data_IF_996778056734
#
_entry.id   IF_996778056734
#
_cell.length_a   1.000
_cell.length_b   1.000
_cell.length_c   1.000
_cell.angle_alpha   90.00
_cell.angle_beta   90.00
_cell.angle_gamma   90.00
#
_symmetry.space_group_name_H-M   'P 1'
#
loop_
_entity.id
_entity.type
_entity.pdbx_description
1 polymer ?
#
# COMPACT_ATOMS: atom_id res chain seq x y z
N UNK A 1 29.94 87.75 -2.73
CA UNK A 1 30.24 86.91 -2.04
C UNK A 1 28.69 85.34 -1.75
N UNK A 2 29.24 84.47 -1.68
CA UNK A 2 29.18 83.49 -0.97
C UNK A 2 28.02 83.35 -0.37
N UNK A 3 26.67 82.09 -0.79
CA UNK A 3 27.33 80.62 0.21
C UNK A 3 26.23 79.66 -0.66
N UNK A 4 26.73 78.49 -1.16
CA UNK A 4 25.97 77.37 -1.46
C UNK A 4 25.60 76.35 -0.30
N UNK A 5 24.31 76.53 -0.34
CA UNK A 5 23.58 75.68 0.85
C UNK A 5 22.74 74.28 -0.30
N UNK A 6 23.35 73.13 -0.32
CA UNK A 6 23.33 72.26 -1.28
C UNK A 6 21.82 72.00 -0.04
N UNK A 7 20.84 71.20 -0.47
CA UNK A 7 19.14 70.68 0.27
C UNK A 7 19.98 69.79 -0.14
N UNK A 8 20.22 68.16 0.44
CA UNK A 8 19.92 67.05 0.10
C UNK A 8 18.43 66.19 0.14
N UNK A 9 17.67 66.31 -0.85
CA UNK A 9 16.62 65.23 -0.74
C UNK A 9 16.49 63.74 -0.34
N UNK A 10 16.72 63.19 0.56
CA UNK A 10 17.00 62.19 0.74
C UNK A 10 15.50 61.32 0.27
N UNK A 11 15.25 60.78 -0.76
CA UNK A 11 14.35 60.14 -1.25
C UNK A 11 14.19 58.87 -0.79
N UNK A 12 13.14 58.37 0.64
CA UNK A 12 13.45 57.52 1.19
C UNK A 12 12.50 56.37 0.34
N UNK A 13 13.11 55.35 -0.50
CA UNK A 13 12.56 54.88 -1.46
C UNK A 13 12.34 53.67 -0.46
N UNK A 14 10.79 53.19 -0.02
CA UNK A 14 10.34 52.75 0.67
C UNK A 14 10.56 51.25 -0.96
N UNK A 15 11.65 50.39 -0.14
CA UNK A 15 11.23 49.03 -1.11
C UNK A 15 10.75 48.12 -1.37
N UNK A 16 9.17 48.08 -1.48
CA UNK A 16 8.54 47.01 -2.07
C UNK A 16 9.48 45.99 -2.38
N UNK A 17 9.58 44.91 -1.04
CA UNK A 17 10.48 43.49 -1.86
C UNK A 17 9.21 43.33 -2.47
N UNK A 18 9.42 42.98 -3.65
CA UNK A 18 9.14 42.05 -4.26
C UNK A 18 8.19 40.85 -3.87
N UNK A 19 6.92 41.14 -3.47
CA UNK A 19 6.35 39.54 -2.98
C UNK A 19 7.32 38.50 -3.84
N UNK A 20 7.90 37.24 -3.26
CA UNK A 20 8.53 36.51 -4.11
C UNK A 20 7.28 35.64 -4.40
N UNK A 21 6.99 35.55 -6.13
CA UNK A 21 5.79 34.65 -6.51
C UNK A 21 5.51 33.17 -5.95
N UNK A 22 4.77 33.29 -5.44
CA UNK A 22 3.85 31.60 -5.40
C UNK A 22 3.69 30.66 -6.27
N UNK A 23 4.40 31.08 -7.45
CA UNK A 23 4.20 30.61 -8.81
C UNK A 23 5.42 29.32 -9.33
N UNK A 24 6.38 28.93 -8.50
CA UNK A 24 7.60 28.25 -9.04
C UNK A 24 7.30 26.80 -8.62
N UNK A 25 6.89 26.19 -7.93
CA UNK A 25 6.57 25.06 -6.98
C UNK A 25 6.11 24.29 -8.57
N UNK A 26 4.92 24.70 -8.82
CA UNK A 26 4.21 23.61 -9.83
C UNK A 26 4.88 23.46 -11.32
N UNK A 27 5.72 24.84 -11.31
CA UNK A 27 6.56 24.74 -12.55
C UNK A 27 7.54 24.13 -13.15
N UNK A 28 8.42 23.59 -12.20
CA UNK A 28 9.43 22.50 -11.99
C UNK A 28 9.35 21.22 -12.05
N UNK A 29 7.72 20.83 -11.41
CA UNK A 29 7.80 19.19 -11.92
C UNK A 29 8.22 18.62 -13.13
N UNK A 30 9.41 17.76 -13.32
CA UNK A 30 9.44 17.72 -14.62
C UNK A 30 8.74 16.09 -14.80
N UNK A 31 7.96 15.47 -13.74
CA UNK A 31 6.83 14.02 -13.32
C UNK A 31 6.12 14.13 -13.92
N UNK A 32 5.34 13.00 -14.15
CA UNK A 32 3.86 12.89 -15.22
C UNK A 32 2.96 13.06 -13.31
N UNK A 33 1.86 13.49 -14.13
CA UNK A 33 0.72 13.64 -12.93
C UNK A 33 -0.04 12.15 -12.77
N UNK A 34 0.70 11.95 -11.03
CA UNK A 34 0.50 10.88 -10.45
C UNK A 34 1.54 10.21 -9.96
N UNK A 35 3.07 11.01 -10.57
CA UNK A 35 4.09 11.08 -9.28
C UNK A 35 4.32 12.15 -8.80
N UNK A 36 5.48 11.81 -7.73
CA UNK A 36 6.13 12.80 -7.27
C UNK A 36 7.87 13.12 -7.51
N UNK A 37 8.06 14.36 -8.12
CA UNK A 37 9.84 14.65 -7.62
C UNK A 37 10.41 14.80 -6.51
N UNK A 38 10.89 13.50 -6.08
CA UNK A 38 11.54 13.54 -5.23
C UNK A 38 12.97 13.57 -4.86
N UNK A 39 13.47 14.54 -3.94
CA UNK A 39 14.70 15.01 -4.08
C UNK A 39 15.37 14.73 -2.80
N UNK A 40 16.51 14.28 -3.15
CA UNK A 40 17.20 13.41 -1.50
C UNK A 40 18.68 14.51 -1.31
N UNK A 41 18.55 14.61 0.07
CA UNK A 41 19.88 15.54 0.74
C UNK A 41 20.85 14.93 2.04
N UNK A 42 21.81 15.03 1.75
CA UNK A 42 22.57 14.30 2.83
C UNK A 42 22.90 14.85 4.11
N UNK A 43 21.56 16.31 4.33
CA UNK A 43 21.76 16.92 5.26
C UNK A 43 20.13 16.93 5.78
N UNK A 44 19.94 17.30 7.31
CA UNK A 44 18.48 17.57 7.64
C UNK A 44 17.84 19.06 7.63
N UNK A 45 18.27 19.80 6.72
CA UNK A 45 17.59 21.19 6.17
C UNK A 45 17.66 20.99 4.98
N UNK A 46 17.46 19.48 3.74
CA UNK A 46 17.01 19.75 2.55
C UNK A 46 17.90 21.22 1.77
N UNK A 47 18.72 21.56 2.11
CA UNK A 47 20.09 22.96 1.46
C UNK A 47 20.84 22.15 0.32
N UNK A 48 20.95 23.04 -0.25
CA UNK A 48 22.34 22.60 -1.01
C UNK A 48 21.74 21.87 -2.18
N UNK A 49 22.46 21.22 -3.04
CA UNK A 49 22.19 19.97 -4.38
C UNK A 49 21.59 18.77 -3.28
N UNK A 50 20.51 18.05 -3.85
CA UNK A 50 19.67 16.97 -4.07
C UNK A 50 21.06 16.11 -4.28
N UNK A 51 21.60 14.90 -3.72
CA UNK A 51 22.45 14.16 -4.12
C UNK A 51 21.73 13.00 -5.12
N UNK A 52 20.44 13.15 -4.87
CA UNK A 52 19.56 11.93 -5.75
C UNK A 52 18.28 13.07 -5.76
N UNK A 53 17.61 12.88 -7.09
CA UNK A 53 16.71 13.37 -7.50
C UNK A 53 15.69 12.30 -8.78
N UNK A 54 14.73 12.03 -8.71
CA UNK A 54 13.80 11.22 -9.57
C UNK A 54 12.00 11.50 -9.12
N UNK A 55 11.84 11.05 -10.75
CA UNK A 55 10.10 10.40 -10.25
C UNK A 55 9.61 8.84 -9.32
N UNK A 56 8.92 9.54 -8.65
CA UNK A 56 8.80 8.31 -7.54
C UNK A 56 7.22 7.89 -8.06
N UNK A 57 6.47 7.31 -7.36
CA UNK A 57 4.76 6.85 -7.59
C UNK A 57 3.98 7.05 -6.21
N UNK A 58 5.37 7.38 -5.27
CA UNK A 58 4.60 6.67 -3.78
C UNK A 58 5.94 7.89 -2.81
N UNK A 59 5.52 8.29 -1.56
CA UNK A 59 6.52 8.99 -1.30
C UNK A 59 7.02 8.19 0.58
N UNK A 60 7.88 7.86 0.40
CA UNK A 60 8.89 7.26 1.81
C UNK A 60 8.91 5.54 1.87
N UNK A 61 8.91 5.42 2.58
CA UNK A 61 9.17 3.64 2.92
C UNK A 61 9.87 3.43 4.24
N UNK A 62 10.15 2.23 5.02
CA UNK A 62 10.53 1.69 5.86
C UNK A 62 12.10 1.47 6.00
N UNK A 63 12.87 2.74 6.32
CA UNK A 63 13.92 2.29 6.24
C UNK A 63 14.97 2.34 7.62
N UNK A 64 15.16 1.00 7.42
CA UNK A 64 16.48 0.82 8.73
C UNK A 64 18.10 1.48 8.46
N UNK A 65 18.18 2.07 6.85
CA UNK A 65 19.28 2.67 6.65
C UNK A 65 19.08 3.46 5.73
N UNK A 66 20.06 3.81 4.41
CA UNK A 66 19.70 4.53 3.72
C UNK A 66 18.84 3.87 2.86
N UNK A 67 17.98 5.11 2.35
CA UNK A 67 16.81 5.26 1.80
C UNK A 67 16.89 5.31 0.51
N UNK A 68 17.86 5.55 -0.20
CA UNK A 68 18.05 5.08 -2.11
C UNK A 68 20.02 5.21 -1.82
N UNK A 69 20.30 4.61 -3.06
CA UNK A 69 21.49 4.47 -3.37
C UNK A 69 22.57 6.17 -3.49
N UNK A 70 23.24 5.89 -2.73
CA UNK A 70 23.94 7.31 -2.54
C UNK A 70 23.65 8.51 -1.35
N UNK A 71 22.48 8.23 -0.72
CA UNK A 71 22.16 8.92 0.16
C UNK A 71 22.41 7.99 1.64
N UNK A 72 23.30 9.31 2.49
CA UNK A 72 23.36 8.62 3.77
C UNK A 72 22.56 7.95 4.83
N UNK A 73 22.82 7.02 5.63
CA UNK A 73 21.80 6.52 6.30
C UNK A 73 21.43 6.92 7.49
N UNK A 74 22.13 8.18 7.61
CA UNK A 74 21.94 8.61 8.70
C UNK A 74 21.57 9.98 8.55
N UNK A 75 20.94 11.42 9.21
CA UNK A 75 21.59 12.84 8.85
C UNK A 75 21.16 13.33 6.95
N UNK A 76 20.11 12.55 6.92
CA UNK A 76 19.35 12.50 5.30
C UNK A 76 18.21 13.33 5.36
N UNK A 77 17.70 13.71 4.38
CA UNK A 77 16.61 14.93 4.30
C UNK A 77 15.82 14.01 2.81
N UNK A 78 14.49 14.51 2.46
CA UNK A 78 13.52 14.06 1.62
C UNK A 78 12.74 15.24 1.45
N UNK A 79 12.51 15.64 0.11
CA UNK A 79 11.08 16.54 -0.23
C UNK A 79 10.21 16.23 -1.73
N UNK A 80 9.12 15.92 -1.37
CA UNK A 80 8.55 15.38 -2.59
C UNK A 80 7.16 16.24 -2.84
N UNK A 81 7.29 16.42 -4.13
CA UNK A 81 6.29 17.62 -4.41
C UNK A 81 5.62 16.62 -6.04
N UNK A 82 4.31 16.35 -5.65
CA UNK A 82 3.69 15.84 -6.50
C UNK A 82 2.47 16.78 -7.10
N UNK A 83 2.17 16.26 -8.46
CA UNK A 83 1.01 16.64 -8.94
C UNK A 83 -0.33 15.73 -9.38
N UNK A 84 -1.00 15.51 -8.10
CA UNK A 84 -1.93 14.78 -8.25
C UNK A 84 -3.56 15.18 -8.89
N UNK A 85 -4.11 13.88 -9.68
CA UNK A 85 -5.17 13.80 -9.94
C UNK A 85 -6.44 13.68 -9.16
N UNK A 86 -7.28 14.51 -8.37
CA UNK A 86 -8.43 13.91 -7.67
C UNK A 86 -9.37 13.89 -8.61
N UNK A 87 -10.04 12.63 -8.71
CA UNK A 87 -11.31 12.43 -9.95
C UNK A 87 -12.08 12.93 -9.64
N UNK A 88 -12.86 12.80 -8.57
CA UNK A 88 -13.94 14.00 -8.46
C UNK A 88 -13.57 15.02 -6.94
N UNK A 89 -14.92 16.00 -6.84
CA UNK A 89 -15.02 16.42 -5.81
C UNK A 89 -15.37 15.96 -4.85
N UNK A 90 -14.73 16.02 -3.81
CA UNK A 90 -15.42 14.99 -2.11
C UNK A 90 -14.01 15.09 -1.46
N UNK A 91 -14.61 14.34 0.02
CA UNK A 91 -14.03 14.22 0.99
C UNK A 91 -12.62 13.44 0.62
N UNK A 92 -11.52 13.74 0.93
CA UNK A 92 -10.44 12.90 0.64
C UNK A 92 -9.42 12.57 2.05
N UNK A 93 -8.63 11.03 2.87
CA UNK A 93 -8.43 10.87 3.81
C UNK A 93 -6.83 11.16 3.36
N UNK A 94 -6.64 12.17 3.85
CA UNK A 94 -4.98 12.32 4.07
C UNK A 94 -4.22 11.65 5.13
N UNK A 95 -3.10 10.54 5.30
CA UNK A 95 -2.74 9.98 5.82
C UNK A 95 -1.21 10.26 5.70
N UNK A 96 -0.30 10.09 6.83
CA UNK A 96 0.70 10.69 7.12
C UNK A 96 1.61 9.62 8.42
N UNK A 97 1.62 8.21 8.02
CA UNK A 97 2.85 7.35 9.48
C UNK A 97 3.92 7.82 9.11
N UNK A 98 4.47 8.14 10.37
CA UNK A 98 5.92 8.28 10.60
C UNK A 98 6.35 8.05 12.02
N UNK A 99 8.35 7.88 11.73
CA UNK A 99 8.67 7.48 12.59
C UNK A 99 10.38 7.38 12.72
N UNK A 100 11.17 8.23 13.97
CA UNK A 100 12.23 8.70 13.77
C UNK A 100 12.28 10.03 12.61
N UNK A 101 11.55 10.07 12.02
CA UNK A 101 11.61 11.32 11.22
C UNK A 101 10.51 12.03 11.75
N UNK A 102 11.34 14.19 11.67
CA UNK A 102 10.58 14.21 11.33
C UNK A 102 9.56 14.74 10.06
N UNK A 103 8.52 15.53 9.68
CA UNK A 103 7.68 15.32 8.90
C UNK A 103 6.59 16.39 8.49
N UNK A 104 6.67 16.56 7.56
CA UNK A 104 5.47 18.11 6.99
C UNK A 104 4.67 17.47 5.93
N UNK A 105 3.62 17.66 5.38
CA UNK A 105 2.39 17.38 4.46
C UNK A 105 1.87 18.61 4.11
N UNK A 106 1.55 19.07 2.81
CA UNK A 106 0.99 20.03 2.03
C UNK A 106 0.56 19.56 1.51
N UNK A 107 -1.33 20.69 0.96
CA UNK A 107 -2.02 20.18 -0.08
C UNK A 107 -2.18 21.61 -0.54
N UNK A 108 -2.16 22.08 -1.68
CA UNK A 108 -2.61 23.40 -2.03
C UNK A 108 -2.12 24.39 -1.52
N UNK A 109 -0.38 24.69 -1.33
CA UNK A 109 0.29 25.14 -0.20
C UNK A 109 -0.59 25.47 1.57
N UNK A 110 -1.81 24.85 1.57
CA UNK A 110 -2.23 24.89 3.30
C UNK A 110 -1.32 23.68 4.01
N UNK A 111 -0.56 23.86 5.10
CA UNK A 111 0.27 23.02 5.71
C UNK A 111 -1.12 21.89 6.39
N UNK A 112 -0.89 20.80 5.80
CA UNK A 112 -2.26 19.90 6.64
C UNK A 112 -1.56 19.23 7.93
N UNK A 113 -0.03 18.78 7.93
CA UNK A 113 0.78 18.01 9.10
C UNK A 113 1.62 18.65 9.35
N UNK A 114 2.59 19.29 10.50
CA UNK A 114 3.12 20.00 11.12
C UNK A 114 4.13 18.84 12.13
N UNK A 115 4.82 17.63 11.69
CA UNK A 115 5.42 17.45 12.90
C UNK A 115 7.27 17.69 12.50
N UNK A 116 7.35 19.21 13.13
CA UNK A 116 8.79 19.79 12.93
C UNK A 116 9.62 19.85 14.30
N UNK A 117 9.37 19.08 15.66
CA UNK A 117 9.88 18.72 16.04
C UNK A 117 9.41 17.85 17.24
N UNK A 118 9.00 16.70 16.34
CA UNK A 118 8.52 15.53 17.13
C UNK A 118 9.20 14.41 15.90
N UNK A 119 9.28 13.30 16.63
CA UNK A 119 9.69 11.85 15.62
C UNK A 119 9.20 10.88 16.26
N UNK A 120 7.94 11.01 17.04
CA UNK A 120 7.41 9.98 17.51
C UNK A 120 6.76 8.97 16.48
N UNK A 121 6.33 8.09 17.00
CA UNK A 121 5.67 6.64 16.23
C UNK A 121 4.01 7.02 15.78
N UNK A 122 3.30 7.31 14.83
CA UNK A 122 2.15 7.01 14.79
C UNK A 122 2.06 7.64 13.29
N UNK A 123 0.83 7.07 12.99
CA UNK A 123 -0.33 7.63 12.14
C UNK A 123 -0.56 9.36 12.33
N UNK A 124 -1.02 10.24 11.52
CA UNK A 124 -1.71 11.38 11.31
C UNK A 124 -2.78 11.50 10.49
N UNK A 125 -3.71 11.33 10.59
CA UNK A 125 -5.14 11.50 9.69
C UNK A 125 -5.55 13.26 9.95
N UNK A 126 -5.95 13.09 8.44
CA UNK A 126 -6.79 14.93 8.05
C UNK A 126 -7.77 14.49 7.32
N UNK A 127 -8.79 14.77 7.16
CA UNK A 127 -10.25 14.88 5.96
C UNK A 127 -10.39 15.96 5.20
N UNK A 128 -10.28 16.22 4.33
CA UNK A 128 -10.46 17.54 3.60
C UNK A 128 -11.23 17.48 2.04
N UNK A 129 -12.32 18.10 1.97
CA UNK A 129 -12.83 18.12 1.15
C UNK A 129 -12.29 19.09 0.06
N UNK A 130 -11.80 18.25 -0.99
CA UNK A 130 -10.70 18.44 -2.22
C UNK A 130 -11.83 18.88 -3.54
N UNK A 131 -11.26 19.55 -4.39
CA UNK A 131 -12.49 19.42 -5.76
C UNK A 131 -11.72 19.03 -6.84
N UNK A 132 -12.07 18.34 -7.88
CA UNK A 132 -11.80 17.74 -8.63
C UNK A 132 -11.24 18.55 -9.75
N UNK A 133 -9.72 18.28 -10.27
CA UNK A 133 -8.80 18.45 -10.77
C UNK A 133 -7.45 17.91 -10.44
N UNK A 134 -6.16 18.47 -10.97
CA UNK A 134 -4.94 18.37 -10.37
C UNK A 134 -4.20 19.48 -9.05
N UNK A 135 -3.97 18.76 -8.26
CA UNK A 135 -3.30 19.02 -7.23
C UNK A 135 -2.03 19.70 -6.91
N UNK A 136 -1.94 20.22 -6.25
CA UNK A 136 0.04 19.90 -5.52
C UNK A 136 0.08 19.47 -4.09
N UNK A 137 0.65 18.42 -4.03
CA UNK A 137 1.01 17.39 -2.82
C UNK A 137 2.15 17.68 -2.66
N UNK A 138 2.94 18.24 -1.34
CA UNK A 138 4.29 17.89 -0.63
C UNK A 138 4.31 17.66 0.23
N UNK A 139 5.26 16.77 0.36
CA UNK A 139 5.70 15.73 1.50
C UNK A 139 7.45 15.81 1.73
N UNK A 140 7.43 16.51 3.06
CA UNK A 140 8.80 16.35 3.54
C UNK A 140 9.32 15.88 4.66
N UNK A 141 9.86 14.98 4.27
CA UNK A 141 10.77 14.11 6.11
C UNK A 141 12.17 14.39 6.28
N UNK A 142 13.09 14.73 7.18
CA UNK A 142 14.15 14.74 8.00
C UNK A 142 14.44 13.49 8.87
N UNK A 143 15.62 12.45 8.59
CA UNK A 143 16.16 11.52 9.73
C UNK A 143 17.43 12.19 10.44
N UNK A 144 17.84 12.07 11.81
CA UNK A 144 18.68 12.43 11.72
C UNK A 144 19.67 10.68 12.41
N UNK A 145 18.76 9.96 12.78
CA UNK A 145 19.68 9.20 13.44
C UNK A 145 18.52 7.84 13.39
N UNK A 146 19.17 6.83 13.16
CA UNK A 146 18.20 5.36 13.28
C UNK A 146 17.22 4.81 12.12
N UNK A 147 16.19 4.20 12.47
CA UNK A 147 15.21 4.21 11.62
C UNK A 147 14.26 5.23 11.41
N UNK A 148 14.02 5.23 10.35
CA UNK A 148 13.48 6.52 9.95
C UNK A 148 11.89 5.84 8.81
N UNK A 149 10.79 6.26 9.48
CA UNK A 149 9.49 5.52 8.54
C UNK A 149 8.80 7.10 8.25
N UNK A 150 8.43 6.85 6.56
CA UNK A 150 7.36 7.65 6.45
C UNK A 150 6.93 7.01 4.77
N UNK A 151 4.99 6.73 5.26
CA UNK A 151 4.51 6.44 4.78
C UNK A 151 2.89 7.55 4.40
N UNK A 152 3.14 7.84 3.28
CA UNK A 152 2.37 8.76 3.04
C UNK A 152 0.99 8.04 1.86
N UNK A 153 -0.27 8.71 2.38
CA UNK A 153 -1.51 8.53 0.89
C UNK A 153 -2.60 9.34 1.23
N UNK A 154 -3.06 9.97 0.05
CA UNK A 154 -4.25 10.39 -0.29
C UNK A 154 -5.44 9.67 -0.71
N UNK A 155 -6.39 9.81 0.17
CA UNK A 155 -7.22 8.46 -0.83
C UNK A 155 -8.56 9.03 -0.73
N UNK A 156 -9.73 8.80 -1.50
CA UNK A 156 -11.04 8.72 -1.78
C UNK A 156 -11.76 8.33 -0.51
N UNK A 157 -12.13 9.24 0.52
CA UNK A 157 -13.49 8.77 1.32
C UNK A 157 -14.72 8.43 0.72
N UNK A 158 -14.86 7.75 0.43
CA UNK A 158 -15.99 7.10 -0.12
C UNK A 158 -15.94 5.17 -0.56
N UNK A 159 -17.25 5.15 -0.36
CA UNK A 159 -17.49 3.46 -0.91
C UNK A 159 -17.67 3.42 -2.34
N UNK A 160 -17.22 1.93 -2.51
CA UNK A 160 -17.32 1.66 -3.98
C UNK A 160 -18.90 0.64 -4.01
N UNK A 161 -18.88 0.58 -5.25
CA UNK A 161 -20.97 -0.30 -5.54
C UNK A 161 -20.03 -2.10 -5.07
N UNK A 162 -21.20 -2.67 -4.49
CA UNK A 162 -20.98 -4.13 -4.44
C UNK A 162 -20.39 -4.40 -5.42
N UNK A 163 -20.15 -5.71 -4.94
CA UNK A 163 -19.43 -6.81 -6.34
C UNK A 163 -20.87 -7.58 -6.43
N UNK A 164 -21.15 -7.64 -8.38
CA UNK A 164 -22.37 -7.98 -8.39
C UNK A 164 -21.86 -9.71 -9.00
N UNK A 165 -20.99 -10.42 -8.71
CA UNK A 165 -20.54 -12.01 -8.89
C UNK A 165 -19.92 -12.28 -7.48
N UNK A 166 -19.89 -12.15 -6.21
CA UNK A 166 -19.89 -12.17 -4.88
C UNK A 166 -17.95 -12.25 -4.50
N UNK A 167 -17.36 -12.03 -5.59
CA UNK A 167 -15.84 -11.40 -5.38
C UNK A 167 -15.87 -10.43 -3.83
N UNK A 168 -14.98 -10.90 -3.35
CA UNK A 168 -14.60 -9.70 -1.74
C UNK A 168 -14.23 -8.65 -2.92
N UNK A 169 -14.32 -7.31 -1.81
CA UNK A 169 -14.61 -6.05 -2.52
C UNK A 169 -15.31 -5.47 -3.26
N UNK A 170 -15.59 -4.34 -3.76
CA UNK A 170 -16.41 -3.03 -4.02
C UNK A 170 -16.00 -3.59 -5.67
N UNK A 171 -17.43 -3.57 -6.56
CA UNK A 171 -16.71 -3.96 -7.76
C UNK A 171 -15.60 -3.23 -8.97
N UNK A 172 -15.38 -2.46 -8.43
CA UNK A 172 -14.85 -0.96 -9.13
C UNK A 172 -13.23 -0.64 -7.96
N UNK A 173 -12.62 -1.89 -7.18
CA UNK A 173 -11.78 -2.38 -5.93
C UNK A 173 -10.60 -2.63 -7.46
N UNK A 174 -9.28 -1.97 -7.42
CA UNK A 174 -8.03 -2.80 -7.89
C UNK A 174 -8.22 -4.00 -8.09
N UNK A 175 -8.91 -4.44 -7.28
CA UNK A 175 -8.76 -6.45 -6.92
C UNK A 175 -9.70 -6.56 -8.02
N UNK A 176 -10.52 -6.61 -8.48
CA UNK A 176 -11.91 -6.60 -9.54
C UNK A 176 -12.40 -6.15 -10.48
N UNK A 177 -10.71 -5.04 -10.95
CA UNK A 177 -10.48 -4.61 -12.74
C UNK A 177 -9.36 -5.60 -13.35
N UNK A 178 -9.96 -5.60 -14.67
CA UNK A 178 -8.83 -6.59 -15.48
C UNK A 178 -7.48 -5.08 -15.77
N UNK A 179 -6.49 -6.18 -16.44
CA UNK A 179 -5.18 -4.99 -16.17
C UNK A 179 -6.02 -4.42 -17.82
N UNK A 180 -5.42 -3.10 -17.86
CA UNK A 180 -5.61 -2.43 -19.23
C UNK A 180 -4.57 -3.62 -20.67
N UNK A 181 -5.82 -3.19 -21.84
CA UNK A 181 -4.86 -3.86 -22.93
C UNK A 181 -3.59 -3.92 -22.70
N UNK A 182 -2.71 -3.06 -22.78
CA UNK A 182 -1.59 -3.00 -22.98
C UNK A 182 -0.98 -2.27 -22.07
N UNK A 183 -0.76 -2.39 -20.50
CA UNK A 183 0.00 -2.23 -19.39
C UNK A 183 1.32 -1.59 -19.42
N UNK A 184 1.71 -0.65 -19.23
CA UNK A 184 2.90 -0.36 -19.15
C UNK A 184 3.98 -1.12 -18.44
N UNK A 185 5.36 -1.98 -19.07
CA UNK A 185 6.38 -2.99 -18.39
C UNK A 185 7.29 -2.34 -17.27
N UNK A 186 7.18 -2.00 -16.11
CA UNK A 186 8.31 -1.63 -15.48
C UNK A 186 9.61 -1.92 -15.92
N UNK A 187 10.62 -0.79 -15.94
CA UNK A 187 11.70 -1.24 -16.21
C UNK A 187 12.80 -2.18 -15.73
N UNK A 188 13.01 -2.58 -14.49
CA UNK A 188 12.94 -2.92 -13.60
C UNK A 188 12.99 -4.46 -13.85
N UNK A 189 11.59 -4.97 -14.24
CA UNK A 189 11.13 -6.12 -13.97
C UNK A 189 11.88 -6.79 -14.76
N UNK A 190 12.90 -7.18 -16.14
CA UNK A 190 13.89 -8.13 -15.95
C UNK A 190 14.83 -8.26 -15.09
N UNK A 191 15.16 -7.30 -14.48
CA UNK A 191 16.13 -7.93 -13.35
C UNK A 191 15.79 -8.59 -12.18
N UNK A 192 14.45 -8.14 -11.79
CA UNK A 192 13.78 -8.90 -10.66
C UNK A 192 12.99 -9.81 -10.85
N UNK A 193 12.32 -10.35 -12.03
CA UNK A 193 12.29 -11.66 -12.29
C UNK A 193 13.82 -12.71 -12.85
N UNK A 194 14.97 -11.86 -13.11
CA UNK A 194 16.25 -12.42 -13.28
C UNK A 194 16.09 -13.09 -11.78
N UNK A 195 16.33 -12.10 -10.81
CA UNK A 195 16.69 -12.20 -9.15
C UNK A 195 15.78 -13.33 -8.54
N UNK A 196 14.55 -13.12 -9.08
CA UNK A 196 13.40 -14.36 -8.60
C UNK A 196 13.97 -16.00 -8.90
N UNK A 197 13.92 -15.84 -10.22
CA UNK A 197 14.11 -17.06 -10.95
C UNK A 197 15.76 -17.47 -10.66
N UNK A 198 16.55 -16.65 -9.75
CA UNK A 198 17.78 -17.10 -9.10
C UNK A 198 17.90 -17.27 -7.68
N UNK A 199 16.43 -16.88 -7.04
CA UNK A 199 16.94 -17.05 -5.58
C UNK A 199 16.44 -18.82 -5.21
N UNK A 200 17.45 -19.02 -4.31
CA UNK A 200 17.57 -19.87 -3.83
C UNK A 200 16.45 -20.87 -3.28
N UNK A 201 15.65 -19.90 -2.98
CA UNK A 201 14.08 -20.91 -1.96
C UNK A 201 13.21 -20.63 -3.07
N UNK A 202 13.25 -19.78 -3.99
CA UNK A 202 12.00 -20.07 -4.86
C UNK A 202 12.15 -21.12 -6.09
N UNK A 203 11.82 -21.88 -5.32
CA UNK A 203 11.18 -23.52 -6.24
C UNK A 203 10.26 -23.39 -7.42
N UNK A 204 9.41 -23.16 -6.92
CA UNK A 204 7.71 -22.89 -8.11
C UNK A 204 7.26 -21.24 -7.50
N UNK A 205 6.00 -21.30 -8.03
CA UNK A 205 5.16 -20.23 -7.95
C UNK A 205 4.23 -20.80 -6.64
N UNK A 206 4.44 -21.28 -5.35
CA UNK A 206 3.59 -21.86 -4.53
C UNK A 206 1.98 -21.14 -3.82
N UNK A 207 0.90 -22.41 -3.84
CA UNK A 207 0.02 -21.74 -3.64
C UNK A 207 -0.50 -22.08 -2.11
N UNK A 208 -0.35 -21.30 -1.06
CA UNK A 208 -0.72 -21.50 -0.05
C UNK A 208 -2.44 -21.47 0.35
N UNK A 209 -2.42 -23.01 0.69
CA UNK A 209 -4.05 -23.57 1.20
C UNK A 209 -4.65 -24.18 2.31
N UNK A 210 -3.37 -23.85 3.09
CA UNK A 210 -3.69 -24.68 4.78
C UNK A 210 -2.85 -23.58 5.89
N UNK A 211 -1.77 -23.43 5.93
CA UNK A 211 -0.85 -22.22 6.37
C UNK A 211 0.14 -21.44 6.02
N UNK A 212 0.25 -20.05 5.83
CA UNK A 212 1.13 -18.77 5.59
C UNK A 212 -0.09 -18.41 4.62
N UNK A 213 -1.51 -18.37 4.68
CA UNK A 213 -2.52 -18.05 4.40
C UNK A 213 -3.88 -17.31 5.25
N UNK A 214 -5.22 -17.34 5.07
CA UNK A 214 -5.65 -16.66 5.92
C UNK A 214 -7.17 -17.74 6.11
N UNK A 215 -7.61 -17.79 7.00
CA UNK A 215 -9.01 -18.64 7.83
C UNK A 215 -9.62 -17.45 7.71
N UNK A 216 -10.67 -17.81 6.85
CA UNK A 216 -11.91 -16.72 6.79
C UNK A 216 -13.51 -17.76 7.28
N UNK A 217 -13.71 -16.66 8.41
CA UNK A 217 -15.16 -17.60 8.97
C UNK A 217 -16.24 -16.16 8.79
N UNK A 218 -17.31 -16.75 8.50
CA UNK A 218 -18.62 -15.91 8.52
C UNK A 218 -19.26 -15.90 10.07
N UNK A 219 -19.53 -14.48 10.86
CA UNK A 219 -20.31 -14.39 11.59
C UNK A 219 -21.76 -14.12 11.58
N UNK A 220 -22.58 -15.03 12.10
CA UNK A 220 -24.20 -14.89 11.57
C UNK A 220 -24.39 -13.72 12.49
N UNK A 221 -25.86 -12.70 12.04
CA UNK A 221 -26.45 -12.24 13.09
C UNK A 221 -26.68 -13.05 14.21
N UNK A 222 -26.19 -12.01 15.30
CA UNK A 222 -26.43 -12.64 16.68
C UNK A 222 -25.30 -13.48 17.60
N UNK A 223 -23.88 -13.58 16.58
CA UNK A 223 -22.65 -13.78 17.17
C UNK A 223 -22.46 -13.39 18.17
N UNK A 224 -21.84 -13.83 19.59
CA UNK A 224 -21.23 -12.97 20.39
C UNK A 224 -20.14 -12.50 20.29
N UNK A 225 -20.29 -11.14 21.11
CA UNK A 225 -18.65 -10.59 20.88
C UNK A 225 -17.47 -10.24 21.80
N UNK A 226 -16.23 -10.53 21.63
CA UNK A 226 -15.63 -10.80 22.49
C UNK A 226 -13.99 -9.43 22.00
N UNK A 227 -13.30 -9.34 23.01
CA UNK A 227 -12.68 -8.24 23.48
C UNK A 227 -11.13 -9.06 22.75
N UNK A 228 -10.50 -8.20 21.75
CA UNK A 228 -9.26 -8.50 21.27
C UNK A 228 -8.21 -7.36 21.66
N UNK A 229 -7.06 -7.60 22.52
CA UNK A 229 -6.23 -7.14 22.70
C UNK A 229 -4.97 -6.99 21.77
N UNK A 230 -4.52 -5.39 21.06
CA UNK A 230 -3.48 -5.39 19.71
C UNK A 230 -2.51 -4.91 20.39
N UNK A 231 -1.46 -5.64 20.48
CA UNK A 231 -0.39 -5.51 20.48
C UNK A 231 0.44 -4.66 20.24
N UNK A 232 0.97 -4.40 19.12
CA UNK A 232 1.29 -3.37 17.55
C UNK A 232 0.88 -1.72 18.26
N UNK A 233 -1.06 -1.82 18.25
CA UNK A 233 -1.36 -0.58 18.62
C UNK A 233 -1.31 0.19 19.99
N UNK A 234 -0.87 -0.98 20.98
CA UNK A 234 -1.59 -1.19 22.22
C UNK A 234 -3.33 -0.83 22.76
N UNK A 235 -3.77 -0.96 22.04
CA UNK A 235 -5.49 -1.18 22.05
C UNK A 235 -6.04 -2.30 21.90
N UNK A 236 -7.34 -1.79 22.29
CA UNK A 236 -8.60 -3.48 22.09
C UNK A 236 -9.78 -3.23 21.21
N UNK A 237 -9.89 -4.30 20.62
CA UNK A 237 -11.15 -4.19 19.65
C UNK A 237 -11.95 -5.41 19.66
N UNK A 238 -13.45 -4.69 19.68
CA UNK A 238 -14.48 -5.84 19.95
C UNK A 238 -14.66 -6.27 18.43
N UNK A 239 -14.92 -7.85 18.74
CA UNK A 239 -15.10 -8.55 17.48
C UNK A 239 -16.55 -9.51 17.54
N UNK A 240 -17.54 -9.87 16.64
CA UNK A 240 -18.17 -11.28 16.51
C UNK A 240 -17.49 -12.37 16.97
N UNK A 241 -17.25 -13.56 17.21
CA UNK A 241 -16.16 -14.36 17.65
C UNK A 241 -17.08 -15.77 18.35
N UNK A 242 -17.37 -16.98 17.53
CA UNK A 242 -17.15 -18.27 18.08
C UNK A 242 -15.73 -18.97 18.46
N UNK A 243 -16.03 -19.84 19.68
CA UNK A 243 -14.50 -20.66 20.10
C UNK A 243 -14.35 -21.60 19.01
N UNK A 244 -14.81 -22.05 17.52
CA UNK A 244 -14.23 -22.98 16.74
C UNK A 244 -14.00 -22.08 15.94
N UNK A 245 -13.71 -20.65 15.81
CA UNK A 245 -12.82 -19.41 14.50
C UNK A 245 -11.39 -19.87 15.10
N UNK A 246 -10.57 -20.66 14.18
CA UNK A 246 -9.46 -21.05 14.76
C UNK A 246 -8.82 -20.10 13.15
N UNK A 247 -7.08 -19.63 13.83
CA UNK A 247 -6.16 -19.17 13.22
C UNK A 247 -5.43 -20.33 12.45
N UNK A 248 -5.02 -19.76 11.04
CA UNK A 248 -3.90 -21.03 10.87
C UNK A 248 -2.67 -21.58 11.47
N UNK A 249 -2.35 -22.87 11.26
CA UNK A 249 -1.44 -23.16 12.16
C UNK A 249 -0.01 -22.82 12.12
N UNK A 250 0.45 -21.77 11.87
CA UNK A 250 1.92 -21.26 11.44
C UNK A 250 2.11 -20.38 12.25
N UNK A 251 3.13 -19.55 12.46
CA UNK A 251 3.73 -18.14 13.32
C UNK A 251 3.19 -16.51 12.97
N UNK A 252 1.92 -16.76 12.01
CA UNK A 252 1.15 -15.57 11.54
C UNK A 252 0.30 -15.98 12.41
N UNK A 253 -0.60 -17.28 12.25
CA UNK A 253 -1.72 -17.25 12.51
C UNK A 253 -2.99 -16.98 12.44
N UNK A 254 -2.64 -16.08 10.95
CA UNK A 254 -4.03 -15.33 10.43
C UNK A 254 -5.47 -15.84 10.33
N UNK A 255 -5.90 -14.96 11.21
CA UNK A 255 -7.71 -15.23 11.18
C UNK A 255 -8.12 -13.87 10.75
N UNK A 256 -9.59 -14.42 9.62
CA UNK A 256 -10.42 -12.85 9.38
C UNK A 256 -11.78 -13.48 9.76
N UNK A 257 -12.66 -12.58 10.15
CA UNK A 257 -13.93 -12.64 10.03
C UNK A 257 -14.91 -11.89 9.60
N UNK A 258 -15.48 -12.07 9.21
CA UNK A 258 -16.68 -11.59 8.32
C UNK A 258 -18.28 -11.21 8.98
N UNK A 259 -18.49 -10.12 9.54
CA UNK A 259 -19.63 -10.13 10.20
C UNK A 259 -20.75 -9.57 8.85
N UNK A 260 -21.69 -10.96 8.84
CA UNK A 260 -22.88 -10.84 7.77
C UNK A 260 -23.96 -9.79 8.23
N UNK A 261 -24.17 -9.24 9.07
CA UNK A 261 -24.68 -8.24 9.38
C UNK A 261 -24.28 -6.84 9.09
N UNK A 262 -23.55 -6.38 9.09
CA UNK A 262 -22.56 -5.02 8.31
C UNK A 262 -21.73 -5.21 7.42
N UNK A 263 -21.21 -6.58 6.68
CA UNK A 263 -19.95 -6.56 5.66
C UNK A 263 -18.74 -5.78 6.20
N UNK A 264 -18.52 -5.90 7.50
CA UNK A 264 -17.45 -5.33 8.15
C UNK A 264 -16.70 -6.79 8.13
N UNK A 265 -15.54 -7.10 7.79
CA UNK A 265 -14.36 -7.97 8.10
C UNK A 265 -13.83 -6.89 9.34
N UNK A 266 -13.22 -8.33 9.93
CA UNK A 266 -11.71 -7.99 10.86
C UNK A 266 -10.93 -9.01 10.64
N UNK A 267 -9.93 -8.71 10.66
CA UNK A 267 -8.88 -9.71 10.31
C UNK A 267 -7.17 -9.33 11.26
N UNK A 268 -6.77 -10.26 11.96
CA UNK A 268 -5.12 -10.52 12.91
C UNK A 268 -4.20 -11.43 12.21
N UNK A 269 -2.99 -10.54 12.56
CA UNK A 269 -2.05 -11.34 12.81
C UNK A 269 -1.84 -11.71 14.18
N UNK A 270 -0.77 -13.64 14.39
CA UNK A 270 -0.78 -13.85 15.45
C UNK A 270 -1.66 -13.59 16.19
N UNK A 271 -2.99 -14.22 15.65
CA UNK A 271 -3.92 -14.12 17.07
C UNK A 271 -3.93 -15.61 17.57
N UNK A 272 -4.26 -15.27 19.19
CA UNK A 272 -4.42 -16.16 19.96
C UNK A 272 -5.53 -16.37 21.00
N UNK A 273 -6.49 -17.46 20.55
CA UNK A 273 -8.29 -17.59 20.46
C UNK A 273 -8.40 -17.67 22.04
N UNK A 274 -6.62 -18.36 23.19
CA UNK A 274 -7.03 -18.61 24.64
C UNK A 274 -7.23 -17.32 25.10
N UNK A 275 -5.67 -16.17 25.04
CA UNK A 275 -5.66 -14.80 25.29
C UNK A 275 -6.27 -13.94 24.63
N UNK A 276 -7.17 -14.17 23.78
CA UNK A 276 -8.44 -13.30 22.81
C UNK A 276 -7.45 -11.94 22.45
N UNK A 277 -6.07 -12.27 21.68
CA UNK A 277 -4.78 -11.42 21.56
C UNK A 277 -4.37 -11.52 20.24
N UNK A 278 -3.90 -10.51 19.70
CA UNK A 278 -3.50 -10.21 18.15
C UNK A 278 -2.04 -9.61 18.07
N UNK A 279 -1.14 -9.37 17.30
CA UNK A 279 -0.37 -8.78 17.29
C UNK A 279 -0.10 -7.45 16.56
N UNK A 280 -1.37 -7.25 15.37
CA UNK A 280 -2.01 -6.86 14.18
C UNK A 280 -3.38 -6.67 13.68
N UNK A 281 -3.79 -5.87 13.85
CA UNK A 281 -5.50 -5.92 13.02
C UNK A 281 -5.70 -4.70 12.38
N UNK A 282 -6.30 -5.44 11.10
CA UNK A 282 -6.98 -4.11 10.86
C UNK A 282 -8.79 -4.67 10.28
N UNK A 283 -9.51 -3.18 9.53
CA UNK A 283 -10.85 -3.48 9.77
C UNK A 283 -11.25 -3.12 8.39
N UNK A 284 -11.88 -4.49 7.15
CA UNK A 284 -12.04 -3.50 6.21
C UNK A 284 -13.60 -3.76 5.55
N UNK A 285 -14.03 -3.12 5.09
CA UNK A 285 -15.04 -3.43 4.23
C UNK A 285 -15.74 -4.42 2.86
N UNK A 286 -15.89 -5.72 3.37
CA UNK A 286 -15.79 -6.86 2.33
C UNK A 286 -16.68 -6.74 0.84
N UNK A 287 -17.77 -5.81 1.20
CA UNK A 287 -18.24 -5.98 -0.12
C UNK A 287 -18.24 -4.38 -1.26
N UNK A 288 -17.74 -3.38 -0.12
CA UNK A 288 -17.96 -2.01 -0.63
C UNK A 288 -16.78 -1.08 -0.67
N UNK A 289 -15.17 -1.31 0.08
CA UNK A 289 -13.99 -1.57 0.45
C UNK A 289 -13.23 -1.60 -0.78
N UNK A 290 -12.50 -1.00 -1.20
CA UNK A 290 -11.27 -1.45 -2.03
C UNK A 290 -10.73 -2.81 -1.75
N UNK A 291 -10.60 -2.98 -0.38
CA UNK A 291 -9.16 -3.99 0.11
C UNK A 291 -7.57 -3.91 0.46
N UNK A 292 -7.83 -1.97 0.06
CA UNK A 292 -6.39 -1.43 0.60
C UNK A 292 -6.72 -0.30 1.94
N UNK A 293 -5.69 -0.47 2.77
CA UNK A 293 -5.94 0.44 3.71
C UNK A 293 -4.76 1.55 4.08
N UNK A 294 -4.81 2.79 4.68
CA UNK A 294 -3.95 3.73 4.99
C UNK A 294 -2.87 3.41 5.96
N UNK A 295 -1.64 3.43 5.82
CA UNK A 295 -0.48 2.64 6.61
C UNK A 295 -0.79 2.85 7.65
N UNK A 296 -0.95 2.61 8.92
CA UNK A 296 -1.05 2.14 10.10
C UNK A 296 -0.01 1.06 10.80
N UNK A 297 -0.17 1.12 12.36
CA UNK A 297 1.02 0.33 13.21
C UNK A 297 0.67 -1.03 13.03
N UNK A 298 -0.60 -2.14 12.16
CA UNK A 298 -0.81 -2.95 12.27
C UNK A 298 -1.57 -3.86 11.52
N UNK A 299 -0.81 -3.88 10.40
CA UNK A 299 -1.49 -4.92 9.03
C UNK A 299 -0.16 -5.68 8.52
N UNK A 300 -1.03 -5.81 7.42
CA UNK A 300 0.21 -6.53 6.30
C UNK A 300 1.32 -5.78 5.95
N UNK A 301 2.62 -6.58 5.44
CA UNK A 301 3.93 -5.58 4.94
C UNK A 301 3.33 -4.68 3.98
N UNK A 302 2.30 -4.82 3.17
CA UNK A 302 1.88 -3.76 2.13
C UNK A 302 0.37 -3.06 2.36
N UNK A 303 -0.29 -3.15 3.74
CA UNK A 303 -1.78 -2.78 3.74
C UNK A 303 -2.37 -3.45 3.39
N UNK A 304 -2.79 -4.31 2.68
CA UNK A 304 -3.26 -5.05 2.22
C UNK A 304 -4.17 -5.76 2.44
N UNK A 305 -5.32 -6.11 2.39
CA UNK A 305 -6.75 -7.05 3.63
C UNK A 305 -6.02 -8.49 3.05
N UNK A 306 -5.84 -9.47 3.76
CA UNK A 306 -5.94 -10.66 3.78
C UNK A 306 -6.38 -11.52 3.28
N UNK A 307 -7.86 -10.72 2.38
CA UNK A 307 -8.58 -11.23 1.78
C UNK A 307 -8.25 -11.02 0.65
N UNK A 308 -7.99 -9.86 0.49
CA UNK A 308 -7.24 -8.99 -1.15
C UNK A 308 -6.84 -9.86 -1.89
N UNK A 309 -7.10 -10.75 -3.18
CA UNK A 309 -7.22 -11.45 -3.88
C UNK A 309 -6.80 -12.98 -3.60
N UNK A 310 -7.51 -13.46 -2.66
CA UNK A 310 -7.24 -15.10 -1.82
C UNK A 310 -8.31 -15.56 -2.79
N UNK A 311 -7.42 -16.80 -3.76
CA UNK A 311 -7.93 -17.81 -3.98
C UNK A 311 -9.49 -18.33 -3.54
N UNK A 312 -10.29 -18.83 -3.61
CA UNK A 312 -11.63 -19.30 -2.75
C UNK A 312 -12.18 -20.99 -3.07
N UNK A 313 -12.57 -21.09 -2.69
CA UNK A 313 -13.22 -22.63 -3.12
C UNK A 313 -14.54 -21.92 -4.31
N UNK A 314 -14.88 -20.82 -3.92
CA UNK A 314 -15.92 -20.60 -5.05
C UNK A 314 -15.44 -20.45 -6.52
N UNK A 315 -14.15 -19.84 -6.87
CA UNK A 315 -13.71 -19.47 -7.68
C UNK A 315 -13.35 -20.83 -8.37
N UNK A 316 -12.63 -21.88 -7.80
CA UNK A 316 -12.75 -23.20 -8.21
C UNK A 316 -13.68 -23.83 -8.50
N UNK A 317 -14.39 -24.10 -7.86
CA UNK A 317 -15.78 -24.67 -7.55
C UNK A 317 -16.34 -23.89 -9.46
N UNK A 318 -16.50 -22.87 -9.45
CA UNK A 318 -16.60 -21.91 -11.04
C UNK A 318 -15.81 -22.36 -12.01
N UNK A 319 -14.82 -22.70 -12.01
CA UNK A 319 -13.78 -23.01 -12.73
C UNK A 319 -13.17 -21.51 -13.31
N UNK A 320 -13.46 -20.70 -12.42
CA UNK A 320 -13.24 -19.05 -12.81
C UNK A 320 -12.73 -18.43 -11.96
N UNK A 321 -11.02 -17.45 -12.06
CA UNK A 321 -10.44 -16.95 -10.92
C UNK A 321 -10.79 -15.46 -12.05
N UNK A 322 -11.87 -14.62 -11.52
CA UNK A 322 -12.56 -13.58 -12.10
C UNK A 322 -12.12 -11.75 -11.59
N UNK A 323 -10.92 -12.05 -10.48
CA UNK A 323 -10.33 -11.09 -9.69
C UNK A 323 -8.78 -11.34 -10.00
N UNK A 324 -8.20 -9.96 -9.44
CA UNK A 324 -6.30 -9.89 -9.57
C UNK A 324 -6.42 -10.61 -7.86
N UNK A 325 -4.67 -11.45 -7.99
CA UNK A 325 -4.30 -12.19 -7.01
C UNK A 325 -3.23 -11.34 -5.76
N UNK A 326 -3.23 -12.11 -4.74
CA UNK A 326 -2.39 -11.64 -4.11
C UNK A 326 -0.80 -12.63 -3.90
N UNK A 327 0.79 -11.71 -3.66
CA UNK A 327 1.70 -12.77 -3.91
C UNK A 327 2.46 -12.05 -3.18
N UNK A 328 3.42 -12.67 -2.32
CA UNK A 328 4.67 -12.30 -1.26
C UNK A 328 5.46 -13.02 -1.96
N UNK A 329 6.86 -12.23 -2.10
CA UNK A 329 8.41 -12.76 -2.46
C UNK A 329 9.52 -12.58 -1.26
N UNK A 330 10.99 -12.93 -1.71
CA UNK A 330 11.72 -12.47 -0.85
C UNK A 330 12.65 -11.37 -1.03
N UNK A 331 12.20 -10.10 -1.91
CA UNK A 331 12.83 -9.52 -2.28
C UNK A 331 12.18 -8.25 -2.29
N UNK A 332 11.48 -8.05 -1.45
CA UNK A 332 10.80 -6.94 -1.32
C UNK A 332 11.89 -5.69 -0.71
N UNK A 333 11.58 -4.64 -1.24
CA UNK A 333 12.12 -2.84 -1.07
C UNK A 333 11.62 -2.38 0.13
N UNK A 334 12.00 -1.59 0.74
CA UNK A 334 11.50 -0.95 2.12
C UNK A 334 10.90 0.02 1.69
N UNK A 335 10.08 0.42 0.30
CA UNK A 335 9.38 1.24 -0.83
C UNK A 335 8.38 0.73 -1.16
N UNK A 336 7.35 1.25 -1.48
CA UNK A 336 5.82 1.13 -1.46
C UNK A 336 5.51 1.37 -3.01
N UNK A 337 4.43 0.98 -3.45
CA UNK A 337 3.65 1.65 -4.17
C UNK A 337 2.20 1.67 -4.45
N UNK A 338 1.06 2.95 -4.77
CA UNK A 338 -0.09 2.08 -4.45
C UNK A 338 -0.32 1.29 -5.56
N UNK A 339 -1.56 0.19 -5.07
CA UNK A 339 -2.60 0.27 -3.85
C UNK A 339 -1.81 -0.10 -2.31
N UNK A 340 -0.74 -0.67 -2.58
CA UNK A 340 0.15 -0.98 -0.93
C UNK A 340 0.20 0.54 -0.64
N UNK A 341 0.34 0.72 0.86
CA UNK A 341 0.66 2.25 1.56
C UNK A 341 2.11 2.06 2.33
N UNK A 342 2.50 0.94 2.81
CA UNK A 342 3.98 0.94 3.53
C UNK A 342 4.17 -0.06 2.58
N UNK A 343 6.11 -0.83 3.58
CA UNK A 343 6.62 -2.24 3.20
C UNK A 343 6.92 -2.45 4.34
N UNK A 344 7.19 -4.30 4.48
CA UNK A 344 8.06 -4.26 5.62
C UNK A 344 9.88 -5.18 5.17
N UNK A 345 9.74 -4.48 3.64
CA UNK A 345 10.90 -4.69 2.96
C UNK A 345 12.40 -4.21 3.56
N UNK A 346 13.43 -5.19 2.99
CA UNK A 346 14.37 -4.68 3.45
C UNK A 346 15.74 -4.61 2.17
N UNK A 347 15.19 -5.16 1.24
CA UNK A 347 16.11 -5.11 0.07
C UNK A 347 16.13 -3.96 -0.54
N UNK A 348 17.63 -3.36 -0.74
CA UNK A 348 17.98 -2.45 -1.69
C UNK A 348 17.64 -2.55 -3.27
N UNK A 349 16.86 -1.82 -3.61
CA UNK A 349 16.65 -1.69 -5.54
C UNK A 349 15.30 -2.60 -5.56
N UNK A 350 14.81 -3.97 -4.49
CA UNK A 350 14.11 -4.88 -4.24
C UNK A 350 12.80 -4.30 -5.28
N UNK A 351 11.86 -5.03 -5.11
CA UNK A 351 10.74 -4.87 -5.48
C UNK A 351 9.50 -4.09 -4.85
N UNK A 352 8.99 -3.03 -4.79
CA UNK A 352 7.96 -2.02 -3.93
C UNK A 352 6.95 -3.12 -3.89
N UNK A 353 6.28 -2.84 -2.36
CA UNK A 353 5.39 -3.80 -2.46
C UNK A 353 3.80 -2.69 -2.75
N UNK A 354 3.31 -3.52 -3.04
CA UNK A 354 1.82 -3.27 -4.12
C UNK A 354 2.27 -2.94 -4.87
N UNK A 355 3.07 -3.09 -5.80
CA UNK A 355 3.01 -3.25 -6.96
C UNK A 355 2.60 -4.45 -8.01
N UNK A 356 2.22 -4.47 -9.00
CA UNK A 356 1.04 -5.61 -10.05
C UNK A 356 2.31 -6.37 -10.99
N UNK A 357 2.13 -7.48 -10.57
CA UNK A 357 2.62 -8.25 -11.89
C UNK A 357 1.42 -8.88 -12.60
N UNK A 358 2.31 -9.58 -14.11
CA UNK A 358 1.11 -9.71 -14.92
C UNK A 358 1.63 -11.23 -15.62
N UNK A 359 0.92 -12.45 -15.87
CA UNK A 359 1.73 -13.42 -16.93
C UNK A 359 1.89 -12.96 -18.10
N UNK A 360 2.71 -12.89 -19.16
CA UNK A 360 2.49 -12.74 -20.33
C UNK A 360 1.30 -12.87 -21.08
N UNK A 361 0.66 -12.06 -20.97
CA UNK A 361 -1.01 -12.23 -22.22
C UNK A 361 -0.68 -12.83 -23.20
N UNK A 362 0.27 -13.19 -23.99
CA UNK A 362 0.90 -13.98 -25.35
C UNK A 362 1.02 -15.32 -25.00
N UNK A 363 1.42 -15.26 -24.20
CA UNK A 363 2.07 -16.53 -23.57
C UNK A 363 0.54 -17.85 -23.84
N UNK A 364 0.45 -18.41 -24.52
CA UNK A 364 -0.50 -19.33 -25.33
C UNK A 364 -0.34 -21.06 -24.39
N UNK A 365 -0.62 -20.73 -23.25
CA UNK A 365 -1.36 -21.80 -22.22
C UNK A 365 -1.84 -22.98 -22.35
N UNK A 366 -2.39 -23.69 -23.60
CA UNK A 366 -2.28 -24.54 -24.07
C UNK A 366 -1.20 -25.43 -24.37
N UNK A 367 -0.15 -25.10 -25.08
CA UNK A 367 1.24 -25.24 -25.20
C UNK A 367 1.78 -26.18 -23.90
N UNK A 368 1.21 -25.78 -22.78
CA UNK A 368 2.21 -26.29 -21.31
C UNK A 368 0.94 -26.87 -20.70
N UNK A 369 1.51 -28.08 -20.02
CA UNK A 369 1.04 -29.54 -19.18
C UNK A 369 0.25 -28.80 -18.08
N UNK A 370 -0.34 -28.03 -18.09
CA UNK A 370 -0.84 -27.54 -16.73
C UNK A 370 -1.93 -28.11 -16.23
N UNK A 371 -2.02 -28.34 -15.10
CA UNK A 371 -3.17 -28.72 -14.31
C UNK A 371 -4.42 -28.10 -14.24
N UNK A 372 -5.78 -28.45 -14.29
CA UNK A 372 -6.71 -27.32 -14.34
C UNK A 372 -6.76 -26.11 -13.87
N UNK A 373 -6.49 -26.73 -12.05
CA UNK A 373 -5.92 -25.47 -11.81
C UNK A 373 -5.50 -24.08 -11.58
N UNK A 374 -3.81 -25.26 -11.93
CA UNK A 374 -2.82 -24.08 -12.45
C UNK A 374 -3.31 -23.29 -13.81
N UNK A 375 -3.43 -23.62 -14.69
CA UNK A 375 -4.42 -23.05 -15.64
C UNK A 375 -5.36 -21.89 -15.16
N UNK A 376 -6.18 -22.64 -14.48
CA UNK A 376 -7.09 -20.98 -13.60
C UNK A 376 -6.05 -20.19 -13.34
N UNK A 377 -5.42 -20.45 -12.52
CA UNK A 377 -4.57 -19.16 -12.09
C UNK A 377 -3.61 -18.24 -12.51
N UNK A 378 -3.23 -18.94 -14.05
CA UNK A 378 -2.11 -18.42 -15.16
C UNK A 378 -3.45 -17.50 -16.00
N UNK A 379 -4.86 -17.95 -15.65
CA UNK A 379 -5.07 -17.31 -16.94
C UNK A 379 -6.08 -16.16 -15.91
N UNK A 380 -6.30 -15.86 -14.93
CA UNK A 380 -6.28 -15.19 -13.89
C UNK A 380 -5.33 -14.32 -13.61
N UNK A 381 -3.29 -14.36 -13.65
CA UNK A 381 -2.40 -13.49 -13.84
C UNK A 381 -2.28 -13.08 -14.74
N UNK A 382 -3.29 -13.67 -15.53
CA UNK A 382 -2.67 -12.86 -17.35
C UNK A 382 -4.20 -11.88 -17.61
N UNK A 383 -5.36 -11.81 -17.29
CA UNK A 383 -6.20 -10.84 -17.12
C UNK A 383 -6.38 -9.93 -16.34
N UNK A 384 -6.12 -10.20 -14.78
CA UNK A 384 -5.91 -9.43 -14.11
C UNK A 384 -4.47 -9.13 -13.05
N UNK A 385 -3.57 -10.10 -13.17
CA UNK A 385 -2.42 -10.19 -12.64
C UNK A 385 -2.75 -10.78 -10.88
N UNK A 386 -1.71 -9.88 -10.66
CA UNK A 386 -1.37 -10.00 -9.02
C UNK A 386 -0.71 -9.04 -8.61
N UNK A 387 -1.37 -8.65 -6.90
CA UNK A 387 -0.79 -7.25 -6.35
C UNK A 387 0.26 -7.95 -4.79
N UNK A 388 2.11 -7.40 -5.21
CA UNK A 388 2.71 -7.71 -3.74
C UNK A 388 2.29 -7.33 -2.11
N UNK A 389 2.05 -8.12 -1.69
CA UNK A 389 1.36 -7.58 -0.02
C UNK A 389 2.27 -7.91 0.96
N UNK A 390 3.50 -8.40 1.44
CA UNK A 390 4.32 -8.67 1.61
C UNK A 390 6.10 -9.47 1.53
N UNK A 391 6.62 -9.74 2.22
CA UNK A 391 7.97 -10.50 2.30
C UNK A 391 7.46 -11.40 2.66
N UNK A 392 8.21 -12.85 1.67
CA UNK A 392 7.94 -13.88 2.49
C UNK A 392 9.00 -14.87 1.66
N UNK A 393 9.45 -15.96 2.68
CA UNK A 393 10.75 -16.46 2.20
C UNK A 393 10.79 -17.20 0.82
N UNK A 394 9.37 -17.41 0.18
CA UNK A 394 9.46 -17.96 -1.28
C UNK A 394 8.83 -17.09 -2.51
N UNK A 395 8.52 -17.53 -3.08
CA UNK A 395 7.21 -16.77 -4.28
C UNK A 395 6.09 -17.41 -3.79
N UNK A 396 5.11 -17.06 -3.21
CA UNK A 396 3.88 -17.53 -2.69
C UNK A 396 2.31 -16.88 -2.94
N UNK A 397 1.62 -16.72 -3.50
CA UNK A 397 0.35 -16.90 -4.09
C UNK A 397 -0.61 -17.31 -2.77
N UNK A 398 -1.78 -16.78 -2.64
CA UNK A 398 -2.85 -17.28 -1.22
C UNK A 398 -3.58 -17.62 -1.76
N UNK A 399 -3.89 -18.82 -1.28
CA UNK A 399 -5.57 -19.08 -1.22
C UNK A 399 -6.25 -19.17 -0.28
N UNK A 400 -7.92 -19.45 0.73
CA UNK A 400 -8.25 -19.60 1.77
C UNK A 400 -7.93 -21.07 2.64
N UNK A 401 -7.43 -20.78 3.85
CA UNK A 401 -7.21 -21.79 4.58
C UNK A 401 -8.67 -22.88 4.23
N UNK A 402 -7.77 -23.81 4.05
CA UNK A 402 -9.34 -25.06 4.66
C UNK A 402 -9.69 -25.27 6.34
N UNK A 403 -9.06 -24.72 7.41
CA UNK A 403 -9.20 -25.16 8.39
C UNK A 403 -10.30 -24.17 9.00
N UNK A 404 -10.98 -23.82 8.18
CA UNK A 404 -12.35 -23.12 8.28
C UNK A 404 -13.65 -23.67 8.17
N UNK A 405 -13.26 -25.23 7.73
CA UNK A 405 -13.90 -26.01 7.37
C UNK A 405 -14.20 -26.12 5.71
N UNK A 406 -13.93 -25.18 5.33
CA UNK A 406 -14.13 -25.20 3.26
C UNK A 406 -13.06 -26.30 2.42
N UNK A 407 -13.82 -26.87 1.33
CA UNK A 407 -13.17 -27.40 1.01
C UNK A 407 -12.76 -27.16 -0.68
N UNK A 408 -11.94 -27.59 -1.41
CA UNK A 408 -11.39 -27.02 -3.33
C UNK A 408 -12.21 -28.59 -4.00
N UNK A 409 -12.71 -28.15 -4.89
CA UNK A 409 -13.24 -29.08 -5.08
C UNK A 409 -12.15 -29.83 -6.38
N UNK A 410 -11.30 -29.70 -6.31
CA UNK A 410 -9.96 -30.22 -6.69
C UNK A 410 -8.83 -29.68 -5.88
N UNK A 411 -7.31 -30.69 -6.25
CA UNK A 411 -6.30 -30.41 -6.02
C UNK A 411 -5.96 -29.20 -6.50
N UNK A 412 -5.24 -28.27 -5.29
CA UNK A 412 -4.38 -26.61 -4.96
C UNK A 412 -2.94 -27.44 -5.79
N UNK A 413 -2.75 -26.79 -6.93
CA UNK A 413 -1.02 -27.02 -7.35
C UNK A 413 -0.26 -26.07 -7.01
N UNK A 414 0.80 -25.97 -6.52
CA UNK A 414 1.80 -24.93 -7.22
C UNK A 414 2.21 -24.57 -8.92
N UNK A 415 2.39 -23.58 -8.67
CA UNK A 415 2.46 -23.48 -10.66
C UNK A 415 4.02 -23.48 -10.40
N UNK A 416 3.93 -23.95 -11.94
CA UNK A 416 5.55 -24.63 -12.74
C UNK A 416 6.44 -23.38 -12.50
N UNK A 417 8.16 -23.15 -11.99
CA UNK A 417 8.88 -22.33 -12.01
C UNK A 417 9.15 -21.59 -13.02
N UNK A 418 8.98 -22.47 -14.20
CA UNK A 418 9.12 -21.36 -15.40
C UNK A 418 8.11 -20.27 -15.78
N UNK A 419 6.93 -20.56 -15.53
CA UNK A 419 5.95 -19.22 -15.27
C UNK A 419 6.62 -17.97 -14.89
N UNK A 420 7.46 -18.35 -13.78
CA UNK A 420 8.77 -17.27 -13.33
C UNK A 420 8.97 -16.02 -14.63
N UNK A 421 9.63 -16.61 -15.30
CA UNK A 421 10.40 -16.08 -16.77
C UNK A 421 9.26 -15.59 -17.74
N UNK A 422 8.18 -15.97 -17.48
CA UNK A 422 7.40 -15.02 -18.13
C UNK A 422 5.94 -13.75 -17.05
N UNK A 423 6.57 -13.91 -16.48
CA UNK A 423 5.87 -12.59 -15.26
C UNK A 423 6.51 -10.83 -16.01
N UNK A 424 5.45 -10.13 -15.75
CA UNK A 424 6.56 -9.10 -16.25
C UNK A 424 6.03 -8.29 -14.44
N UNK A 425 6.30 -7.26 -14.03
CA UNK A 425 6.21 -6.03 -13.28
C UNK A 425 6.15 -5.21 -14.24
N UNK A 426 4.27 -4.73 -13.65
CA UNK A 426 3.95 -3.42 -14.18
C UNK A 426 4.81 -1.80 -13.82
N UNK A 427 4.72 -1.15 -14.48
CA UNK A 427 4.46 0.14 -14.57
C UNK A 427 3.64 0.67 -13.38
N UNK A 428 3.88 1.28 -12.02
CA UNK A 428 2.49 1.49 -11.30
C UNK A 428 1.83 2.66 -12.14
N UNK A 429 0.60 2.12 -11.98
CA UNK A 429 -0.68 2.70 -12.76
C UNK A 429 -1.56 4.03 -12.28
N UNK A 430 -1.91 3.43 -10.51
CA UNK A 430 -2.48 3.89 -9.87
C UNK A 430 -2.21 4.51 -8.71
N UNK A 431 -3.21 5.74 -8.79
CA UNK A 431 -2.61 6.67 -7.71
C UNK A 431 -3.39 6.29 -6.33
N UNK A 432 -2.53 6.92 -5.38
CA UNK A 432 -3.76 6.65 -4.16
C UNK A 432 -4.74 7.73 -4.28
N UNK A 433 -4.68 8.55 -4.71
CA UNK A 433 -6.40 9.29 -4.99
C UNK A 433 -7.72 9.13 -5.81
N UNK A 434 -6.81 7.44 -6.42
CA UNK A 434 -7.88 6.59 -7.25
C UNK A 434 -8.49 5.53 -6.61
N UNK A 435 -7.79 5.43 -5.50
CA UNK A 435 -8.34 4.14 -4.33
C UNK A 435 -9.06 5.04 -3.29
N UNK A 436 -9.84 4.34 -2.70
CA UNK A 436 -10.73 4.12 -1.15
C UNK A 436 -9.69 3.28 -0.32
N UNK A 437 -9.13 4.17 0.49
CA UNK A 437 -8.29 3.39 0.89
C UNK A 437 -9.18 3.65 2.49
N UNK A 438 -9.58 2.26 3.12
CA UNK A 438 -10.62 1.94 4.99
C UNK A 438 -9.31 2.54 5.45
N UNK A 439 -10.28 3.12 6.88
CA UNK A 439 -8.90 3.75 8.10
C UNK A 439 -9.50 3.00 9.20
N UNK A 440 -8.32 3.30 10.10
CA UNK A 440 -9.25 2.35 11.83
C UNK A 440 -9.94 3.89 12.44
N UNK A 441 -10.16 4.94 11.53
CA UNK A 441 -10.93 5.90 12.43
C UNK A 441 -12.86 5.82 11.61
N UNK A 442 -12.77 4.65 10.68
CA UNK A 442 -14.31 4.90 9.96
C UNK A 442 -15.40 4.03 11.04
N UNK A 443 -16.58 5.28 10.74
CA UNK A 443 -18.02 4.81 11.67
C UNK A 443 -18.81 3.68 11.42
N UNK A 444 -18.52 2.94 10.48
CA UNK A 444 -19.25 2.12 9.77
C UNK A 444 -18.86 0.95 10.06
N UNK A 445 -17.71 0.49 11.02
CA UNK A 445 -17.24 -0.75 11.30
C UNK A 445 -16.79 -0.45 12.93
N UNK A 446 -16.05 -2.06 13.59
CA UNK A 446 -15.69 -1.46 14.84
C UNK A 446 -14.35 -1.20 14.72
N UNK A 447 -13.87 -0.37 15.83
CA UNK A 447 -12.62 0.16 15.51
C UNK A 447 -11.86 -0.16 16.86
N UNK A 448 -11.07 0.11 17.00
CA UNK A 448 -9.59 -0.32 18.13
C UNK A 448 -10.17 1.04 19.57
N UNK A 449 -10.35 0.83 20.20
CA UNK A 449 -10.46 1.59 21.52
C UNK A 449 -9.32 1.75 22.88
#
# INVERSE_FOLDING_TARGET
MRVFVLLAVFLVVAACAPARNATDAAAQNPCDVGQYWTRYYNNTDHAGTAVLARCEYSVGGNFTGSPAPGVQPDGFSVDATGSLRFPVTGEYQIASMSGGVVGRVWLDDEQIFDHANTRDWGTDLATRTVQAGVHVVRVSYASTSGPAVQEFSVSQVALGPESANGNFFAANSFLNQPLPPNPAIDPRSPNWVATLMHHPDVKAIDVNEDIWTTAVYRAPAGTPTRTVAVRNSGKSIDIPYLPHYLPTQDADAHLAIIDDSTGCEYEFQSFTPDSMSAIAQATYRVNTGSGGHVSGPAHSGGELSYLAGLITPEDVQAGVIDHALRFAIPINAPTYVYPGTRSDGTIPDGVPEGIRIQLDPSLDLRTLNLTPFQRMVATALQKYGAFDADVAKTFSLTARSVIDGTRYSTRIDDLPRELIGHLRFLTPSISSTDIQLDTAANNGCRQQH
#
